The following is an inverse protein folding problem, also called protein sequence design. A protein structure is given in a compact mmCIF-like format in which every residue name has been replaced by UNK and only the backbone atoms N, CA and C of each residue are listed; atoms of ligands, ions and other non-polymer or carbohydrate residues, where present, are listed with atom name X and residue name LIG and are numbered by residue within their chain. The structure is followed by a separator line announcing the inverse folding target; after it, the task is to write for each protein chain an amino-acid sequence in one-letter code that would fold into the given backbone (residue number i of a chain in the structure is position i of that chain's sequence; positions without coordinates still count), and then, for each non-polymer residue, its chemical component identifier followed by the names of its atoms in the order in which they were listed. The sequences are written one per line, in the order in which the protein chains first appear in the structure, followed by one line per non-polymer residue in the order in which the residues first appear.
data_IF_593771021330
#
_entry.id   IF_593771021330
#
_cell.length_a   1.000
_cell.length_b   1.000
_cell.length_c   1.000
_cell.angle_alpha   90.00
_cell.angle_beta   90.00
_cell.angle_gamma   90.00
#
_symmetry.space_group_name_H-M   'P 1'
#
loop_
_entity.id
_entity.type
_entity.pdbx_description
1 polymer ?
#
# COMPACT_ATOMS: atom_id res chain seq x y z
N UNK A 1 -48.93 -3.86 -46.02
CA UNK A 1 -48.45 -4.85 -44.89
C UNK A 1 -47.33 -3.81 -44.08
N UNK A 2 -47.29 -3.57 -42.81
CA UNK A 2 -46.62 -2.71 -42.50
C UNK A 2 -44.88 -3.35 -41.92
N UNK A 3 -44.25 -2.82 -42.86
CA UNK A 3 -42.80 -3.45 -42.08
C UNK A 3 -42.43 -2.93 -40.87
N UNK A 4 -41.92 -3.52 -39.70
CA UNK A 4 -41.54 -3.23 -38.19
C UNK A 4 -40.13 -3.28 -38.55
N UNK A 5 -39.38 -2.22 -38.56
CA UNK A 5 -37.67 -2.14 -38.74
C UNK A 5 -37.48 -2.06 -37.07
N UNK A 6 -37.34 -3.29 -36.74
CA UNK A 6 -36.30 -2.89 -35.36
C UNK A 6 -35.25 -2.35 -35.33
N UNK A 7 -34.39 -1.25 -34.95
CA UNK A 7 -33.42 -0.90 -34.62
C UNK A 7 -32.77 -1.76 -33.50
N UNK A 8 -32.02 -2.68 -33.52
CA UNK A 8 -31.39 -3.19 -32.62
C UNK A 8 -30.11 -2.01 -31.94
N UNK A 9 -30.53 -1.48 -30.61
CA UNK A 9 -29.02 -0.67 -30.28
C UNK A 9 -28.59 -1.48 -29.22
N UNK A 10 -27.51 -2.48 -29.90
CA UNK A 10 -26.35 -2.85 -28.82
C UNK A 10 -25.62 -1.98 -28.01
N UNK A 11 -26.13 -1.45 -26.81
CA UNK A 11 -25.40 -0.86 -25.92
C UNK A 11 -24.39 -1.41 -24.93
N UNK A 12 -23.20 -1.16 -25.57
CA UNK A 12 -21.93 -1.61 -25.23
C UNK A 12 -22.11 -1.03 -23.90
N UNK A 13 -22.09 -1.91 -22.95
CA UNK A 13 -21.42 -2.11 -21.61
C UNK A 13 -19.87 -1.78 -21.59
N UNK A 14 -18.81 -0.67 -21.60
CA UNK A 14 -17.83 -0.52 -20.98
C UNK A 14 -17.43 -1.34 -19.67
N UNK A 15 -17.18 -2.47 -19.48
CA UNK A 15 -16.88 -2.90 -18.09
C UNK A 15 -15.66 -2.13 -17.80
N UNK A 16 -15.85 -1.01 -16.68
CA UNK A 16 -14.73 -0.64 -16.12
C UNK A 16 -14.34 -1.42 -15.33
N UNK A 17 -13.54 -2.14 -16.24
CA UNK A 17 -12.04 -2.80 -15.98
C UNK A 17 -11.64 -2.05 -14.53
N UNK A 18 -11.68 -2.71 -13.10
CA UNK A 18 -10.93 -1.59 -11.61
C UNK A 18 -9.50 -1.85 -12.45
N UNK A 19 -8.64 -1.38 -12.91
CA UNK A 19 -7.39 -1.41 -13.63
C UNK A 19 -6.63 -1.27 -12.02
N UNK A 20 -6.07 -2.79 -11.68
CA UNK A 20 -5.37 -3.11 -10.97
C UNK A 20 -3.65 -3.19 -11.67
N UNK A 21 -2.68 -3.21 -11.04
CA UNK A 21 -1.55 -4.34 -11.73
C UNK A 21 -1.71 -5.11 -10.33
N UNK A 22 -1.70 -6.43 -11.09
CA UNK A 22 -1.41 -7.85 -10.79
C UNK A 22 0.49 -7.50 -9.61
N UNK A 23 -0.22 -8.27 -8.82
CA UNK A 23 1.04 -8.11 -8.03
C UNK A 23 1.55 -9.82 -8.02
N UNK A 24 2.48 -10.15 -8.55
CA UNK A 24 2.56 -12.00 -8.22
C UNK A 24 3.71 -11.95 -7.22
N UNK A 25 2.86 -13.08 -6.29
CA UNK A 25 3.93 -13.24 -5.30
C UNK A 25 5.10 -13.20 -5.13
N UNK A 26 5.91 -14.10 -6.35
CA UNK A 26 7.31 -13.75 -6.43
C UNK A 26 8.36 -12.07 -6.46
N UNK A 27 7.06 -11.13 -6.64
CA UNK A 27 7.51 -9.71 -7.09
C UNK A 27 6.93 -9.68 -5.06
N UNK A 28 5.92 -9.73 -4.77
CA UNK A 28 5.58 -9.72 -3.16
C UNK A 28 6.89 -9.51 -2.41
N UNK A 29 7.58 -10.67 -2.44
CA UNK A 29 7.86 -11.35 -1.76
C UNK A 29 9.82 -10.56 -2.13
N UNK A 30 9.70 -9.79 -2.66
CA UNK A 30 10.94 -8.75 -3.44
C UNK A 30 10.85 -7.03 -2.81
N UNK A 31 9.65 -6.95 -2.36
CA UNK A 31 9.31 -5.69 -1.71
C UNK A 31 9.87 -5.20 -0.76
N UNK A 32 10.34 -4.12 -0.65
CA UNK A 32 11.15 -3.26 0.04
C UNK A 32 11.11 -2.09 0.07
N UNK A 33 10.98 -1.55 1.73
CA UNK A 33 11.06 -0.09 1.99
C UNK A 33 12.70 -0.03 2.15
N UNK A 34 13.29 1.17 1.76
CA UNK A 34 14.52 0.84 1.45
C UNK A 34 15.38 -0.09 1.33
N UNK A 35 16.06 -0.89 2.26
CA UNK A 35 16.73 -2.18 1.59
C UNK A 35 16.12 -2.98 2.95
N UNK A 36 14.82 -2.83 3.36
CA UNK A 36 14.08 -3.86 4.68
C UNK A 36 13.32 -4.25 3.58
N UNK A 37 13.08 -5.74 3.44
CA UNK A 37 11.83 -6.66 3.31
C UNK A 37 10.78 -6.34 3.86
N UNK A 38 9.88 -5.85 3.33
CA UNK A 38 8.11 -5.92 3.61
C UNK A 38 7.93 -6.97 4.82
N UNK A 39 8.52 -8.25 4.43
CA UNK A 39 8.27 -9.17 5.32
C UNK A 39 8.84 -9.48 6.44
N UNK A 40 9.98 -8.87 6.06
CA UNK A 40 10.65 -8.76 8.39
C UNK A 40 10.18 -7.25 8.58
N UNK A 41 9.63 -6.62 7.98
CA UNK A 41 8.85 -5.58 8.86
C UNK A 41 7.36 -6.38 9.18
N UNK A 42 6.73 -7.07 8.57
CA UNK A 42 5.07 -8.00 9.10
C UNK A 42 5.79 -8.79 10.14
N UNK A 43 6.86 -9.39 9.90
CA UNK A 43 7.53 -10.25 10.94
C UNK A 43 7.72 -9.95 12.84
N UNK A 44 8.06 -8.39 12.45
CA UNK A 44 8.27 -8.03 13.56
C UNK A 44 7.06 -7.66 14.84
N UNK A 45 5.66 -8.09 14.15
CA UNK A 45 4.72 -7.89 14.80
C UNK A 45 4.94 -6.58 15.80
N UNK A 46 5.40 -5.69 15.32
CA UNK A 46 5.17 -4.15 16.36
C UNK A 46 6.15 -4.06 17.20
N UNK A 47 7.00 -5.26 17.59
CA UNK A 47 8.12 -4.99 18.24
C UNK A 47 8.91 -4.06 18.24
N UNK A 48 9.02 -3.21 19.36
CA UNK A 48 9.91 -1.88 18.98
C UNK A 48 11.15 -1.87 18.57
N UNK A 49 11.65 -2.80 19.58
CA UNK A 49 13.19 -3.01 19.33
C UNK A 49 13.88 -3.88 17.88
N UNK A 50 12.90 -4.71 16.99
CA UNK A 50 13.06 -5.07 15.51
C UNK A 50 12.99 -3.91 15.05
N UNK A 51 11.32 -3.35 15.24
CA UNK A 51 11.71 -2.10 14.05
C UNK A 51 12.29 -1.18 14.08
N UNK A 52 13.10 -0.95 15.21
CA UNK A 52 14.31 0.19 15.59
C UNK A 52 15.49 -0.25 14.87
N UNK A 53 15.85 -1.65 14.90
CA UNK A 53 16.78 -2.45 14.39
C UNK A 53 16.44 -2.33 12.71
N UNK A 54 15.54 -2.86 12.27
CA UNK A 54 14.98 -2.60 10.99
C UNK A 54 15.15 -1.88 10.05
N UNK A 55 14.36 -0.12 10.87
CA UNK A 55 14.43 1.01 10.24
C UNK A 55 15.42 1.64 11.07
N UNK A 56 16.52 2.11 10.91
CA UNK A 56 17.18 3.30 12.13
C UNK A 56 16.91 4.89 12.42
N UNK A 57 15.71 4.79 12.26
CA UNK A 57 15.27 6.37 12.41
C UNK A 57 14.75 6.20 13.41
N UNK A 58 14.67 7.98 14.24
CA UNK A 58 14.47 8.14 15.51
C UNK A 58 12.24 8.54 15.00
N UNK A 59 11.60 7.24 16.13
CA UNK A 59 10.63 7.26 15.67
C UNK A 59 9.66 7.65 17.24
N UNK A 60 8.38 8.51 16.93
CA UNK A 60 7.71 8.90 18.00
C UNK A 60 6.50 7.91 18.00
N UNK A 61 7.10 7.12 19.23
CA UNK A 61 6.13 5.73 18.95
C UNK A 61 4.37 6.07 20.42
N UNK A 62 3.69 6.01 19.14
CA UNK A 62 2.21 6.15 20.48
C UNK A 62 1.62 4.36 20.14
N UNK A 63 0.96 4.49 21.48
CA UNK A 63 0.04 3.30 21.14
C UNK A 63 -1.43 3.42 21.60
N UNK A 64 -2.25 2.44 21.74
CA UNK A 64 -3.62 2.45 22.54
C UNK A 64 -3.86 2.11 23.93
N UNK A 65 -4.80 2.30 24.53
CA UNK A 65 -4.60 2.39 25.91
C UNK A 65 -4.42 1.12 27.01
N UNK A 66 -4.00 1.07 27.58
CA UNK A 66 -3.67 -0.86 27.85
C UNK A 66 -5.10 -1.77 28.13
N UNK A 67 -5.10 -3.17 27.37
CA UNK A 67 -3.71 -3.95 26.29
C UNK A 67 -4.20 -2.77 24.86
N UNK A 68 -2.80 -1.92 24.66
CA UNK A 68 -2.58 -1.18 23.23
C UNK A 68 -3.54 -1.88 22.12
N UNK A 69 -4.53 -1.55 21.65
CA UNK A 69 -5.08 -1.94 20.29
C UNK A 69 -4.31 -1.96 18.86
N UNK A 70 -3.15 -0.89 18.89
CA UNK A 70 -2.42 -0.18 18.13
C UNK A 70 -1.52 -0.18 18.52
N UNK A 71 -0.69 0.05 17.71
CA UNK A 71 1.02 0.81 17.79
C UNK A 71 1.33 1.46 16.29
N UNK A 72 1.76 2.79 16.57
CA UNK A 72 2.38 3.65 15.75
C UNK A 72 3.48 4.43 15.74
N UNK A 73 4.36 3.85 14.83
CA UNK A 73 5.77 4.38 14.70
C UNK A 73 5.60 5.63 13.53
N UNK A 74 6.09 6.78 14.34
CA UNK A 74 5.97 7.80 13.22
C UNK A 74 7.09 8.85 13.24
N UNK A 75 7.93 9.00 12.08
CA UNK A 75 9.05 10.11 11.84
C UNK A 75 8.64 10.95 10.51
N UNK A 76 9.63 11.91 10.10
CA UNK A 76 8.88 12.60 9.34
C UNK A 76 8.94 12.33 7.75
N UNK A 77 9.92 11.22 7.94
CA UNK A 77 9.78 10.53 6.73
C UNK A 77 9.01 9.37 5.97
N UNK A 78 8.56 8.29 7.48
CA UNK A 78 7.88 6.96 7.23
C UNK A 78 6.81 6.97 8.57
N UNK A 79 5.93 6.11 7.90
CA UNK A 79 5.03 6.01 9.21
C UNK A 79 4.53 4.93 9.30
N UNK A 80 4.36 3.46 10.32
CA UNK A 80 4.16 2.33 10.39
C UNK A 80 2.70 2.31 11.26
N UNK A 81 1.99 1.69 10.71
CA UNK A 81 0.71 1.51 11.67
C UNK A 81 0.88 -0.23 12.22
N UNK A 82 0.64 -0.76 13.49
CA UNK A 82 0.09 -1.87 13.73
C UNK A 82 -0.64 -2.23 14.54
N UNK A 83 -1.67 -3.05 13.98
CA UNK A 83 -2.99 -3.03 14.87
C UNK A 83 -3.45 -4.12 15.59
N UNK A 84 -3.76 -4.67 16.59
CA UNK A 84 -4.21 -6.18 16.83
C UNK A 84 -4.48 -7.29 15.68
N UNK A 85 -4.14 -8.60 15.50
CA UNK A 85 -4.64 -9.36 14.58
C UNK A 85 -5.69 -9.71 15.39
N UNK A 86 -6.02 -10.57 15.07
CA UNK A 86 -7.85 -12.09 14.90
C UNK A 86 -7.49 -12.48 16.65
N UNK A 87 -6.07 -12.60 16.96
CA UNK A 87 -5.87 -13.30 18.17
C UNK A 87 -5.63 -12.82 19.39
N UNK A 88 -6.25 -11.41 19.71
CA UNK A 88 -6.36 -10.57 21.03
C UNK A 88 -7.42 -10.98 21.49
N UNK A 89 -8.72 -11.18 20.80
CA UNK A 89 -9.90 -11.77 21.65
C UNK A 89 -10.00 -12.68 22.99
N UNK A 90 -8.26 -14.11 22.78
CA UNK A 90 -8.05 -14.71 23.96
C UNK A 90 -7.92 -14.31 25.23
N UNK A 91 -7.94 -14.62 26.20
CA UNK A 91 -6.91 -14.49 27.41
C UNK A 91 -5.91 -15.23 27.61
N UNK A 92 -4.94 -14.54 27.25
CA UNK A 92 -3.68 -15.25 27.73
C UNK A 92 -2.59 -15.13 26.38
N UNK A 93 -2.93 -14.43 25.11
CA UNK A 93 -2.01 -14.46 24.06
C UNK A 93 -0.92 -13.24 24.01
N UNK A 94 0.23 -13.88 23.59
CA UNK A 94 1.23 -12.80 23.55
C UNK A 94 0.50 -11.74 22.06
N UNK A 95 0.69 -10.71 22.02
CA UNK A 95 0.63 -9.39 21.38
C UNK A 95 1.03 -9.96 19.76
N UNK A 96 0.04 -10.05 19.52
CA UNK A 96 -0.06 -10.21 17.79
C UNK A 96 -0.12 -9.20 16.76
N UNK A 97 0.77 -8.09 17.05
CA UNK A 97 -0.02 -7.34 15.48
C UNK A 97 0.35 -7.35 14.45
N UNK A 98 -0.61 -7.07 13.69
CA UNK A 98 -0.75 -7.03 12.13
C UNK A 98 0.13 -5.86 11.59
N UNK A 99 0.82 -5.50 10.53
CA UNK A 99 0.95 -4.44 10.01
C UNK A 99 0.09 -4.16 9.01
N UNK A 100 -0.80 -3.21 9.27
CA UNK A 100 -1.49 -2.29 8.54
C UNK A 100 -1.69 -1.39 7.23
N UNK A 101 -0.39 -0.31 7.40
CA UNK A 101 -0.13 0.97 7.45
C UNK A 101 1.34 0.97 7.00
N UNK A 102 1.82 1.00 5.66
CA UNK A 102 3.40 1.92 5.87
C UNK A 102 2.98 3.26 5.03
N UNK A 103 3.45 4.51 4.58
CA UNK A 103 3.93 5.18 4.52
C UNK A 103 4.74 6.06 4.21
N UNK A 104 5.01 6.74 2.81
CA UNK A 104 6.26 7.54 2.91
C UNK A 104 6.17 9.07 2.55
N UNK A 105 6.81 9.91 3.20
CA UNK A 105 5.94 11.25 3.15
C UNK A 105 6.94 12.09 2.50
N UNK A 106 8.37 11.61 2.26
CA UNK A 106 9.41 12.39 1.31
C UNK A 106 10.46 11.75 1.16
N UNK A 107 11.44 12.40 0.02
CA UNK A 107 12.47 11.33 -0.70
C UNK A 107 13.43 10.70 0.08
N UNK A 108 13.40 10.89 1.44
CA UNK A 108 14.95 10.49 2.45
C UNK A 108 14.35 8.62 2.10
N UNK A 109 12.93 8.22 1.81
CA UNK A 109 12.99 6.77 1.58
C UNK A 109 12.43 6.16 0.74
N UNK A 110 12.66 4.80 0.33
CA UNK A 110 12.31 4.47 -1.08
C UNK A 110 11.04 3.27 -0.95
N UNK A 111 10.76 3.33 -1.82
CA UNK A 111 9.86 1.63 -2.10
C UNK A 111 10.98 0.96 -3.18
N UNK A 112 11.31 -0.55 -3.05
CA UNK A 112 11.84 -1.15 -4.10
C UNK A 112 10.41 -2.17 -4.23
N UNK A 113 9.86 -2.26 -5.73
CA UNK A 113 9.16 -2.71 -6.09
C UNK A 113 9.38 -2.92 -7.87
N UNK A 114 9.62 -4.44 -8.23
CA UNK A 114 9.16 -4.93 -9.96
C UNK A 114 10.40 -4.66 -9.94
N UNK A 115 11.72 -4.33 -9.52
CA UNK A 115 13.07 -4.05 -9.45
C UNK A 115 13.92 -2.37 -9.36
N UNK A 116 12.35 -1.90 -9.66
CA UNK A 116 13.27 0.03 -9.34
C UNK A 116 12.86 0.24 -8.04
N UNK A 117 13.86 0.93 -7.39
CA UNK A 117 13.38 1.89 -6.54
C UNK A 117 12.39 3.07 -6.85
N UNK A 118 11.58 3.65 -6.18
CA UNK A 118 10.96 4.63 -6.38
C UNK A 118 10.77 5.40 -5.22
N UNK A 119 10.41 6.96 -5.17
CA UNK A 119 10.73 7.87 -4.27
C UNK A 119 9.73 8.96 -4.00
N UNK A 120 8.85 9.71 -3.05
CA UNK A 120 8.35 10.73 -3.46
C UNK A 120 9.22 11.48 -3.90
N UNK A 121 8.80 12.23 -4.99
CA UNK A 121 9.33 13.09 -5.81
C UNK A 121 9.55 12.60 -7.25
N UNK A 122 9.99 11.57 -7.23
CA UNK A 122 10.44 10.95 -8.77
C UNK A 122 9.49 10.78 -9.50
N UNK A 123 9.52 10.76 -11.20
CA UNK A 123 8.27 11.13 -12.06
C UNK A 123 7.71 9.26 -12.35
N UNK A 124 6.57 9.10 -12.12
CA UNK A 124 6.33 7.68 -12.28
C UNK A 124 6.50 6.91 -13.28
N UNK A 125 6.99 7.79 -14.27
CA UNK A 125 7.25 6.88 -15.40
C UNK A 125 8.69 5.83 -15.80
N UNK A 126 9.30 6.02 -13.99
CA UNK A 126 10.76 5.14 -14.04
C UNK A 126 9.93 3.31 -13.34
N UNK A 127 8.59 3.67 -13.16
CA UNK A 127 7.53 2.52 -13.19
C UNK A 127 7.56 1.74 -14.38
N UNK A 128 8.07 2.42 -15.45
CA UNK A 128 7.42 1.79 -16.70
C UNK A 128 6.19 2.48 -16.95
N UNK A 129 5.10 1.54 -17.62
CA UNK A 129 3.75 1.75 -17.81
C UNK A 129 3.06 1.06 -17.03
N UNK A 130 2.46 1.09 -15.72
CA UNK A 130 1.59 1.07 -14.74
C UNK A 130 0.21 1.49 -15.39
N UNK A 131 -0.78 0.40 -14.85
CA UNK A 131 -2.06 0.86 -15.35
C UNK A 131 -2.42 1.56 -14.05
N UNK A 132 -3.30 2.93 -14.17
CA UNK A 132 -3.31 3.94 -13.55
C UNK A 132 -4.64 3.73 -13.01
N UNK A 133 -5.21 3.31 -11.85
CA UNK A 133 -6.59 3.18 -11.35
C UNK A 133 -6.78 5.04 -11.36
N UNK A 134 -8.26 5.24 -12.01
CA UNK A 134 -9.00 6.59 -11.62
C UNK A 134 -10.43 6.01 -10.46
N UNK A 135 -10.64 6.62 -8.78
CA UNK A 135 -11.44 6.47 -8.16
C UNK A 135 -12.77 7.40 -8.55
N UNK A 136 -13.59 7.07 -7.99
CA UNK A 136 -14.79 7.94 -8.29
C UNK A 136 -14.62 8.99 -8.12
N UNK A 137 -13.97 9.96 -7.33
CA UNK A 137 -13.84 10.96 -7.01
C UNK A 137 -13.10 11.88 -7.91
N UNK A 138 -11.97 10.98 -8.71
CA UNK A 138 -11.35 11.55 -9.77
C UNK A 138 -9.93 10.55 -9.49
N UNK A 139 -9.58 10.49 -8.07
CA UNK A 139 -8.28 10.68 -7.30
C UNK A 139 -7.65 9.70 -8.48
N UNK A 140 -6.44 9.72 -8.70
CA UNK A 140 -5.76 8.58 -9.80
C UNK A 140 -4.53 8.21 -9.22
N UNK A 141 -4.31 6.95 -8.93
CA UNK A 141 -3.35 5.63 -8.57
C UNK A 141 -2.92 4.60 -8.77
N UNK A 142 -1.44 4.87 -9.16
CA UNK A 142 -0.98 3.54 -9.39
C UNK A 142 -1.24 2.21 -8.26
N UNK A 143 -1.73 1.43 -8.21
CA UNK A 143 -2.21 0.44 -7.43
C UNK A 143 -1.66 -0.84 -8.06
N UNK A 144 -0.93 -1.72 -7.02
CA UNK A 144 -0.50 -3.02 -6.81
C UNK A 144 -0.77 -3.72 -6.00
N UNK A 145 -1.58 -4.81 -6.24
CA UNK A 145 -2.46 -5.79 -5.16
C UNK A 145 -2.18 -7.03 -5.32
N UNK A 146 -1.86 -7.88 -4.20
CA UNK A 146 -1.52 -9.19 -3.64
C UNK A 146 -2.73 -9.53 -2.69
N UNK A 147 -3.94 -10.58 -3.11
CA UNK A 147 -4.89 -10.58 -1.70
C UNK A 147 -5.33 -9.28 -1.27
N UNK A 148 -5.20 -9.15 -0.30
CA UNK A 148 -5.89 -8.05 0.69
C UNK A 148 -4.31 -7.12 0.96
N UNK A 149 -3.23 -7.37 0.56
CA UNK A 149 -1.95 -6.68 0.40
C UNK A 149 -1.92 -5.59 -0.53
N UNK A 150 -1.97 -4.66 -0.93
CA UNK A 150 -1.89 -3.11 -1.18
C UNK A 150 -0.89 -2.04 -1.27
N UNK A 151 -0.37 -2.23 -2.39
CA UNK A 151 0.65 -1.10 -2.73
C UNK A 151 0.16 0.40 -3.35
N UNK A 152 0.26 1.64 -2.63
CA UNK A 152 -0.50 2.43 -3.92
C UNK A 152 1.00 3.22 -3.91
N UNK A 153 0.77 3.78 -5.34
CA UNK A 153 1.35 5.13 -5.09
C UNK A 153 0.83 6.29 -5.77
N UNK A 154 0.66 7.34 -4.86
CA UNK A 154 -0.09 8.39 -5.29
C UNK A 154 0.91 9.44 -6.23
N UNK A 155 0.19 10.44 -7.52
CA UNK A 155 1.16 11.44 -7.82
C UNK A 155 0.66 12.41 -8.26
N UNK A 156 0.86 13.40 -8.20
CA UNK A 156 0.70 14.74 -8.76
C UNK A 156 0.23 14.59 -10.09
N UNK A 157 -0.94 14.82 -11.06
CA UNK A 157 -1.31 15.01 -12.47
C UNK A 157 -0.61 16.07 -13.10
N UNK A 158 -0.04 17.07 -12.99
CA UNK A 158 0.47 17.81 -13.43
C UNK A 158 1.62 17.63 -13.88
N UNK A 159 2.86 17.17 -13.07
CA UNK A 159 3.88 16.85 -13.60
C UNK A 159 4.56 14.94 -13.30
N UNK A 160 3.19 14.44 -13.47
CA UNK A 160 3.75 13.09 -12.54
C UNK A 160 4.65 12.54 -11.66
N UNK A 161 4.48 13.36 -10.59
CA UNK A 161 5.82 13.19 -9.72
C UNK A 161 4.67 12.30 -8.78
N UNK A 162 5.29 11.93 -8.21
CA UNK A 162 4.96 11.17 -6.90
C UNK A 162 5.35 11.60 -5.97
N UNK A 163 4.24 11.83 -4.75
CA UNK A 163 3.53 12.41 -3.98
C UNK A 163 3.64 11.65 -2.65
N UNK A 164 3.08 10.47 -2.74
CA UNK A 164 3.21 9.28 -1.38
C UNK A 164 3.11 7.69 -1.42
N UNK A 165 3.70 7.47 -1.09
CA UNK A 165 3.64 5.65 -1.52
C UNK A 165 3.46 5.21 -0.19
N UNK A 166 2.42 4.39 -0.10
CA UNK A 166 1.36 3.30 0.67
C UNK A 166 1.49 1.72 0.55
N UNK A 167 1.99 1.26 1.83
CA UNK A 167 1.49 -0.26 2.08
C UNK A 167 0.00 -0.21 2.99
N UNK A 168 -1.17 -0.81 2.32
CA UNK A 168 -2.13 -0.75 3.45
C UNK A 168 -2.70 -2.87 3.15
N UNK A 169 -2.73 -2.98 4.13
CA UNK A 169 -3.31 -4.87 4.42
C UNK A 169 -4.83 -4.36 4.87
N UNK A 170 -5.68 -5.10 3.96
CA UNK A 170 -7.44 -5.08 4.48
C UNK A 170 -7.71 -6.46 5.31
N UNK A 171 -8.27 -6.33 6.39
CA UNK A 171 -8.84 -7.30 6.65
C UNK A 171 -9.91 -7.44 6.23
#
# INVERSE_FOLDING_TARGET
MKNLVLILISIYTTSVSCQTNDLPESVYNTIRFDNVLLTDIINSKGNTTTIQSLIPVSFNINSGEDPGHWKEYESNSIYLLFQDGEQFLTPNNIQDYQLTNIKLFDNSKSLFINGIYIKVGDNISLLGNPSILTYSDGTKRIVYKLGSEVIRISFREINNEVSLIEYEYYN
#
